data_IF_124270754554
#
_entry.id   IF_124270754554
#
_cell.length_a   1.000
_cell.length_b   1.000
_cell.length_c   1.000
_cell.angle_alpha   90.00
_cell.angle_beta   90.00
_cell.angle_gamma   90.00
#
_symmetry.space_group_name_H-M   'P 1'
#
loop_
_entity.id
_entity.type
_entity.pdbx_description
1 polymer ?
#
# COMPACT_ATOMS: atom_id res chain seq x y z
N UNK A 1 -7.26 -15.88 16.48
CA UNK A 1 -7.43 -14.37 16.98
C UNK A 1 -7.34 -13.51 16.37
N UNK A 2 -7.96 -12.96 15.95
CA UNK A 2 -8.14 -11.32 15.09
C UNK A 2 -7.21 -10.17 15.82
N UNK A 3 -6.52 -9.82 14.88
CA UNK A 3 -5.25 -8.84 15.37
C UNK A 3 -5.92 -7.15 15.37
N UNK A 4 -5.64 -6.56 16.34
CA UNK A 4 -6.11 -4.91 16.86
C UNK A 4 -5.13 -4.50 15.23
N UNK A 5 -6.26 -3.06 14.80
CA UNK A 5 -5.34 -2.66 13.88
C UNK A 5 -4.72 -0.95 14.48
N UNK A 6 -5.25 -0.84 15.63
CA UNK A 6 -4.76 0.62 16.32
C UNK A 6 -2.59 -0.09 16.93
N UNK A 7 -2.52 0.84 16.32
CA UNK A 7 -0.51 0.40 16.58
C UNK A 7 0.18 0.25 15.43
N UNK A 8 -0.50 0.12 14.19
CA UNK A 8 -0.11 -0.37 12.63
C UNK A 8 0.63 0.73 12.40
N UNK A 9 1.84 0.76 11.95
CA UNK A 9 2.60 1.76 11.47
C UNK A 9 3.11 1.59 10.07
N UNK A 10 3.46 2.53 9.23
CA UNK A 10 3.91 2.61 8.26
C UNK A 10 5.38 3.23 7.93
N UNK A 11 6.27 2.14 7.16
CA UNK A 11 7.42 3.21 6.73
C UNK A 11 8.12 3.44 5.56
N UNK A 12 8.30 4.33 5.01
CA UNK A 12 9.01 4.63 3.95
C UNK A 12 10.10 4.85 3.90
N UNK A 13 11.22 4.23 3.07
CA UNK A 13 12.33 4.17 3.02
C UNK A 13 13.23 3.95 4.57
N UNK A 14 12.54 3.36 5.43
CA UNK A 14 13.19 3.32 6.53
C UNK A 14 12.48 4.65 7.52
N UNK A 15 12.12 5.17 7.13
CA UNK A 15 11.37 6.56 7.61
C UNK A 15 10.02 6.34 7.92
N UNK A 16 9.71 6.53 9.52
CA UNK A 16 8.06 6.51 10.07
C UNK A 16 7.43 7.95 9.14
N UNK A 17 5.81 7.03 8.74
CA UNK A 17 5.36 8.49 8.47
C UNK A 17 4.24 8.34 9.60
N UNK A 18 4.55 9.38 10.25
CA UNK A 18 3.24 9.64 11.33
C UNK A 18 2.27 10.22 11.41
N UNK A 19 0.85 10.48 12.35
CA UNK A 19 -0.30 11.36 11.84
C UNK A 19 -1.18 10.22 11.24
N UNK A 20 -1.21 9.26 10.73
CA UNK A 20 -1.85 8.42 9.72
C UNK A 20 -3.00 8.12 11.05
N UNK A 21 -4.46 8.27 10.16
CA UNK A 21 -5.65 7.86 10.64
C UNK A 21 -6.05 6.33 10.08
N UNK A 22 -5.97 6.42 8.93
CA UNK A 22 -5.96 4.95 8.07
C UNK A 22 -5.24 4.42 7.13
N UNK A 23 -5.12 3.29 6.95
CA UNK A 23 -4.20 2.93 5.81
C UNK A 23 -5.49 1.79 5.06
N UNK A 24 -5.21 1.30 3.73
CA UNK A 24 -6.31 1.21 3.05
C UNK A 24 -5.54 -0.56 2.90
N UNK A 25 -6.41 -1.58 3.12
CA UNK A 25 -6.24 -3.05 2.00
C UNK A 25 -4.95 -3.46 1.08
N UNK A 26 -3.47 -4.30 1.73
CA UNK A 26 -2.98 -4.66 0.60
C UNK A 26 -3.69 -5.54 -0.79
N UNK A 27 -4.06 -5.18 -1.77
CA UNK A 27 -4.99 -6.29 -2.29
C UNK A 27 -3.99 -6.92 -3.36
N UNK A 28 -3.68 -8.18 -2.82
CA UNK A 28 -2.39 -9.09 -3.87
C UNK A 28 -3.53 -9.65 -4.79
N UNK A 29 -3.28 -9.83 -6.39
CA UNK A 29 -4.21 -10.06 -7.36
C UNK A 29 -3.66 -10.71 -8.80
N UNK A 30 -4.05 -11.58 -8.85
CA UNK A 30 -3.28 -12.40 -10.12
C UNK A 30 -4.01 -12.83 -11.35
N UNK A 31 -3.73 -12.57 -12.13
CA UNK A 31 -4.32 -12.85 -13.79
C UNK A 31 -4.53 -14.48 -13.36
N UNK A 32 -6.06 -14.98 -14.36
CA UNK A 32 -5.72 -16.37 -14.47
C UNK A 32 -6.45 -16.36 -16.07
N UNK A 33 -5.29 -17.51 -16.18
CA UNK A 33 -4.96 -17.71 -17.61
C UNK A 33 -6.00 -19.20 -18.07
N UNK A 34 -6.79 -18.82 -18.42
CA UNK A 34 -7.50 -20.18 -19.03
C UNK A 34 -6.78 -21.34 -19.89
N UNK A 35 -6.55 -22.43 -19.37
CA UNK A 35 -6.01 -23.96 -20.14
C UNK A 35 -6.66 -24.85 -19.97
N UNK A 36 -7.72 -24.77 -20.68
CA UNK A 36 -8.72 -25.48 -20.31
C UNK A 36 -8.56 -26.35 -22.07
N UNK A 37 -8.41 -27.24 -21.94
CA UNK A 37 -8.23 -28.14 -23.19
C UNK A 37 -9.59 -29.44 -23.24
N UNK A 38 -9.53 -29.64 -24.65
CA UNK A 38 -10.73 -31.05 -24.40
C UNK A 38 -10.75 -32.57 -23.84
N UNK A 39 -9.42 -32.11 -23.47
CA UNK A 39 -8.71 -33.55 -22.47
C UNK A 39 -8.83 -32.97 -20.80
N UNK A 40 -8.63 -32.13 -20.71
CA UNK A 40 -9.21 -31.68 -19.15
C UNK A 40 -9.88 -32.50 -18.11
N UNK A 41 -9.62 -32.92 -17.03
CA UNK A 41 -9.92 -34.18 -16.29
C UNK A 41 -11.44 -33.73 -15.84
N UNK A 42 -12.80 -34.34 -16.16
CA UNK A 42 -13.74 -34.50 -15.41
C UNK A 42 -14.61 -33.13 -15.77
N UNK A 43 -14.17 -32.73 -17.11
CA UNK A 43 -14.91 -31.66 -18.25
C UNK A 43 -14.46 -30.33 -17.34
N UNK A 44 -13.90 -30.31 -15.94
CA UNK A 44 -13.87 -29.03 -15.87
C UNK A 44 -12.84 -28.23 -16.03
N UNK A 45 -12.94 -26.43 -15.96
CA UNK A 45 -12.25 -25.96 -16.92
C UNK A 45 -10.79 -25.36 -15.71
N UNK A 46 -9.55 -25.59 -16.09
CA UNK A 46 -8.37 -25.45 -15.99
C UNK A 46 -7.49 -23.83 -16.22
N UNK A 47 -6.78 -23.71 -14.84
CA UNK A 47 -6.41 -22.00 -14.61
C UNK A 47 -4.91 -22.45 -14.72
N UNK A 48 -3.89 -21.19 -15.07
CA UNK A 48 -3.01 -20.80 -14.38
C UNK A 48 -2.90 -19.75 -14.10
N UNK A 49 -2.09 -19.68 -13.22
CA UNK A 49 -1.88 -17.80 -12.45
C UNK A 49 -0.45 -17.49 -13.67
N UNK A 50 -0.98 -15.82 -13.81
CA UNK A 50 -0.08 -15.13 -14.59
C UNK A 50 0.20 -13.93 -13.92
N UNK A 51 0.19 -12.97 -14.33
CA UNK A 51 0.98 -11.75 -13.77
C UNK A 51 0.12 -11.43 -12.53
N UNK A 52 1.11 -11.10 -11.08
CA UNK A 52 0.58 -10.20 -9.92
C UNK A 52 0.41 -9.26 -9.39
N UNK A 53 -0.68 -9.09 -9.30
CA UNK A 53 -0.58 -6.78 -8.68
C UNK A 53 -0.67 -7.27 -7.34
N UNK A 54 -0.17 -6.38 -6.90
CA UNK A 54 0.01 -5.58 -5.32
C UNK A 54 -1.03 -4.51 -5.57
N UNK A 55 -1.57 -3.76 -6.26
CA UNK A 55 -2.30 -2.75 -6.51
C UNK A 55 -1.79 -1.57 -5.89
N UNK A 56 -2.91 -0.72 -5.07
CA UNK A 56 -2.46 0.31 -4.77
C UNK A 56 -2.93 0.66 -3.18
N UNK A 57 -2.06 1.11 -2.42
CA UNK A 57 -2.39 1.72 -1.10
C UNK A 57 -2.62 3.06 -1.14
N UNK A 58 -3.65 3.45 -0.47
CA UNK A 58 -4.13 4.61 0.43
C UNK A 58 -3.59 5.07 1.46
N UNK A 59 -3.00 6.12 1.88
CA UNK A 59 -2.39 6.81 3.25
C UNK A 59 -3.47 7.84 3.78
N UNK A 60 -4.25 7.70 4.85
CA UNK A 60 -4.77 8.97 4.60
C UNK A 60 -4.30 9.36 6.36
N UNK A 61 -4.59 10.77 6.70
CA UNK A 61 -4.33 11.24 7.95
C UNK A 61 -4.60 13.07 8.40
N UNK A 62 -3.52 13.34 9.38
CA UNK A 62 -3.13 14.32 9.10
C UNK A 62 -1.97 15.05 8.77
N UNK A 63 -1.81 16.24 7.99
CA UNK A 63 -0.68 17.11 7.67
C UNK A 63 0.11 17.86 8.77
N UNK A 64 1.54 17.61 8.92
CA UNK A 64 2.36 17.76 10.48
C UNK A 64 3.26 18.10 9.49
N UNK A 65 3.50 19.78 9.62
CA UNK A 65 4.78 20.26 9.10
C UNK A 65 5.93 19.67 9.60
N UNK A 66 6.90 19.07 9.35
CA UNK A 66 7.97 18.72 9.45
C UNK A 66 7.73 17.27 10.03
N UNK A 67 6.79 16.36 9.60
CA UNK A 67 7.08 15.00 9.73
C UNK A 67 7.90 14.19 8.61
N UNK A 68 9.09 14.11 8.68
CA UNK A 68 9.75 13.10 7.94
C UNK A 68 9.31 12.64 6.89
N UNK A 69 8.33 11.70 7.60
CA UNK A 69 8.07 10.89 6.69
C UNK A 69 6.91 11.22 5.61
N UNK A 70 6.41 12.33 5.66
CA UNK A 70 5.59 13.47 4.98
C UNK A 70 6.09 13.71 4.01
N UNK A 71 7.44 14.13 4.26
CA UNK A 71 8.33 15.59 3.68
C UNK A 71 8.99 14.03 2.35
N UNK A 72 9.22 12.95 2.66
CA UNK A 72 9.73 11.59 2.39
C UNK A 72 8.91 11.01 0.96
N UNK A 73 7.41 11.04 1.51
CA UNK A 73 6.72 10.64 0.59
C UNK A 73 6.19 12.00 -0.64
N UNK A 74 6.69 13.08 -0.17
CA UNK A 74 6.50 13.86 -1.19
C UNK A 74 7.96 14.44 -2.09
N UNK A 75 8.83 13.91 -1.68
CA UNK A 75 10.48 13.83 -2.32
C UNK A 75 9.98 12.75 -3.38
N UNK A 76 9.67 11.90 -2.81
CA UNK A 76 9.50 10.45 -3.80
C UNK A 76 8.76 10.84 -5.45
N UNK A 77 7.44 11.67 -4.61
CA UNK A 77 6.41 12.03 -5.70
C UNK A 77 7.44 13.18 -6.74
N UNK A 78 8.14 14.17 -6.64
CA UNK A 78 8.68 14.90 -6.93
C UNK A 78 9.67 14.09 -7.81
N UNK A 79 10.56 13.08 -7.48
CA UNK A 79 11.38 12.64 -8.16
C UNK A 79 11.11 11.44 -9.09
N UNK A 80 10.04 10.75 -8.81
CA UNK A 80 9.42 9.65 -9.81
C UNK A 80 10.31 8.67 -9.70
N UNK A 81 10.85 8.27 -8.01
CA UNK A 81 11.38 7.39 -8.04
C UNK A 81 10.64 5.97 -6.94
N UNK A 82 10.97 4.92 -6.97
CA UNK A 82 10.43 4.36 -6.31
C UNK A 82 11.01 4.07 -4.87
N UNK A 83 10.04 3.76 -3.78
CA UNK A 83 10.89 3.77 -2.43
C UNK A 83 10.25 2.38 -2.03
N UNK A 84 10.95 1.74 -0.75
CA UNK A 84 10.46 0.42 0.08
C UNK A 84 9.79 1.42 0.97
N UNK A 85 8.42 0.33 0.95
CA UNK A 85 7.40 0.63 1.74
C UNK A 85 7.53 -0.93 2.95
N UNK A 86 6.96 -0.69 3.94
CA UNK A 86 6.63 -1.72 5.13
C UNK A 86 5.39 -1.19 5.75
N UNK A 87 5.11 -1.64 6.19
CA UNK A 87 3.57 -1.88 7.15
C UNK A 87 3.69 -3.02 8.21
N UNK A 88 4.18 -2.56 9.63
CA UNK A 88 3.85 -3.04 10.47
C UNK A 88 2.95 -3.53 11.50
N UNK A 89 1.98 -4.35 11.36
CA UNK A 89 1.06 -4.68 12.44
C UNK A 89 1.49 -4.74 13.64
N UNK A 90 0.59 -4.55 14.74
CA UNK A 90 0.50 -4.67 16.09
C UNK A 90 1.34 -6.05 16.53
N UNK A 91 0.88 -7.05 16.08
CA UNK A 91 1.36 -9.08 16.17
C UNK A 91 2.65 -8.60 16.50
N UNK A 92 3.56 -7.98 15.34
CA UNK A 92 4.70 -7.91 14.79
C UNK A 92 4.93 -8.91 13.20
N UNK A 93 4.02 -8.77 12.65
CA UNK A 93 3.77 -8.89 11.10
C UNK A 93 4.08 -7.75 10.34
N UNK A 94 4.55 -7.86 9.36
CA UNK A 94 4.98 -7.32 8.13
C UNK A 94 4.40 -7.24 6.70
N UNK A 95 3.93 -6.36 6.05
CA UNK A 95 4.21 -6.39 4.73
C UNK A 95 5.29 -5.28 4.34
N UNK A 96 6.14 -5.62 3.48
CA UNK A 96 7.00 -4.82 2.69
C UNK A 96 6.69 -4.86 1.10
N UNK A 97 7.09 -3.90 0.47
CA UNK A 97 6.71 -3.64 -1.26
C UNK A 97 7.28 -2.66 -1.41
N UNK A 98 8.07 -2.59 -2.80
CA UNK A 98 8.25 -0.96 -3.54
C UNK A 98 7.28 -0.88 -4.23
N UNK A 99 7.18 0.59 -4.36
CA UNK A 99 6.10 1.56 -4.73
C UNK A 99 6.08 2.72 -5.08
N UNK A 100 6.22 3.62 -6.14
CA UNK A 100 5.76 4.85 -6.82
C UNK A 100 4.73 5.70 -5.96
N UNK A 101 4.54 6.83 -5.19
CA UNK A 101 3.65 7.54 -5.00
C UNK A 101 3.23 7.96 -6.56
N UNK A 102 1.75 7.57 -6.43
CA UNK A 102 0.86 7.87 -7.81
C UNK A 102 0.59 9.63 -7.61
N UNK A 103 -0.25 9.75 -6.10
CA UNK A 103 -0.56 11.24 -5.51
C UNK A 103 -0.77 11.30 -4.52
N UNK A 104 -0.27 13.05 -4.26
CA UNK A 104 -0.08 13.31 -2.97
C UNK A 104 -0.80 14.81 -2.62
N UNK A 105 -1.68 14.33 -1.80
CA UNK A 105 -2.85 15.59 -1.82
C UNK A 105 -2.98 15.92 -0.20
N UNK A 106 -2.88 17.43 -0.15
CA UNK A 106 -3.14 18.01 1.03
C UNK A 106 -4.77 18.38 0.87
N UNK A 107 -6.00 18.29 1.99
CA UNK A 107 -7.00 18.24 2.17
C UNK A 107 -7.39 19.72 2.36
N UNK A 108 -8.68 19.96 2.46
CA UNK A 108 -9.09 21.59 2.45
C UNK A 108 -8.93 22.02 3.95
N UNK A 109 -8.72 23.11 4.03
CA UNK A 109 -8.16 23.82 5.75
C UNK A 109 -9.98 24.18 6.31
N UNK A 110 -10.48 24.00 7.54
CA UNK A 110 -11.46 24.08 7.29
C UNK A 110 -11.50 25.07 9.04
N UNK A 111 -12.14 25.32 9.59
CA UNK A 111 -11.66 25.72 10.89
C UNK A 111 -12.13 24.65 12.18
N UNK A 112 -12.91 23.98 11.65
CA UNK A 112 -12.90 22.84 13.14
C UNK A 112 -12.23 21.34 12.60
N UNK A 113 -11.27 21.60 11.88
CA UNK A 113 -11.12 20.46 11.99
C UNK A 113 -9.01 20.47 11.04
N UNK A 114 -8.66 19.59 11.36
CA UNK A 114 -7.35 19.01 11.08
C UNK A 114 -7.28 19.04 9.48
N UNK A 115 -6.04 19.96 9.08
CA UNK A 115 -5.95 19.66 7.63
C UNK A 115 -5.56 17.98 7.43
N UNK A 116 -6.36 17.38 6.22
CA UNK A 116 -6.12 16.41 6.32
C UNK A 116 -5.04 16.06 5.08
N UNK A 117 -4.10 14.77 4.96
CA UNK A 117 -3.02 14.27 4.00
C UNK A 117 -3.61 13.09 3.68
N UNK A 118 -3.75 12.91 2.32
CA UNK A 118 -3.88 11.39 1.79
C UNK A 118 -2.72 11.09 0.59
N UNK A 119 -2.13 10.04 0.65
CA UNK A 119 -0.78 9.76 -0.29
C UNK A 119 -1.55 8.31 -1.33
N UNK A 120 -1.84 8.62 -2.31
CA UNK A 120 -1.81 6.90 -3.02
C UNK A 120 -0.35 6.57 -3.36
N UNK A 121 -0.47 5.51 -3.35
CA UNK A 121 1.16 4.59 -3.46
C UNK A 121 0.77 3.55 -4.60
N UNK A 122 1.19 3.54 -6.11
CA UNK A 122 1.28 2.11 -6.41
C UNK A 122 2.31 1.36 -6.18
N UNK A 123 1.80 0.25 -5.92
CA UNK A 123 3.24 -0.77 -5.96
C UNK A 123 3.36 -1.65 -7.35
N UNK A 124 4.81 -1.40 -7.06
CA UNK A 124 5.67 -1.75 -8.41
C UNK A 124 6.14 -2.95 -8.60
N UNK A 125 6.55 -3.54 -7.11
CA UNK A 125 7.00 -5.01 -6.93
C UNK A 125 6.18 -5.82 -6.25
N UNK A 126 6.96 -6.97 -5.73
CA UNK A 126 6.26 -8.45 -4.94
C UNK A 126 5.77 -7.99 -3.49
N UNK A 127 4.89 -8.18 -3.37
CA UNK A 127 4.85 -8.27 -1.21
C UNK A 127 5.16 -9.07 -0.83
N UNK A 128 6.12 -8.73 0.30
CA UNK A 128 6.69 -9.29 1.38
C UNK A 128 6.29 -9.72 3.03
N UNK A 129 5.52 -10.60 3.29
CA UNK A 129 4.85 -10.90 3.81
C UNK A 129 5.77 -11.50 5.14
N UNK A 130 5.68 -11.02 6.49
CA UNK A 130 6.71 -11.55 7.30
C UNK A 130 6.56 -11.68 9.02
#
# INVERSE_FOLDING_TARGET
MATKSLGTTFTFNGTAVGTLSSISEITCDSEMIDITTLDSPGGCRQFMQGAKDAGEIRLTGFHAKGEAGQIALRASYDSGEAGDCCITFPDGAKAAFPALVKSHALGAAQVDSAIAFTCVLRAVGQVTFS
#
